data_IF_846506015659
#
_entry.id   IF_846506015659
#
_cell.length_a   1.000
_cell.length_b   1.000
_cell.length_c   1.000
_cell.angle_alpha   90.00
_cell.angle_beta   90.00
_cell.angle_gamma   90.00
#
_symmetry.space_group_name_H-M   'P 1'
#
loop_
_entity.id
_entity.type
_entity.pdbx_description
1 polymer ?
#
# COMPACT_ATOMS: atom_id res chain seq x y z
N UNK A 1 -23.02 11.52 -16.73
CA UNK A 1 -21.92 11.20 -16.81
C UNK A 1 -22.56 9.31 -17.04
N UNK A 2 -22.49 8.52 -18.32
CA UNK A 2 -22.72 7.60 -18.37
C UNK A 2 -21.77 6.32 -18.31
N UNK A 3 -21.84 5.20 -17.07
CA UNK A 3 -20.90 3.95 -17.04
C UNK A 3 -21.18 3.10 -17.53
N UNK A 4 -19.92 2.77 -18.51
CA UNK A 4 -20.02 1.64 -19.27
C UNK A 4 -19.01 0.34 -18.83
N UNK A 5 -19.30 -1.17 -18.90
CA UNK A 5 -18.45 -1.95 -18.81
C UNK A 5 -17.53 -2.40 -19.83
N UNK A 6 -16.27 -2.79 -19.23
CA UNK A 6 -15.45 -2.89 -20.83
C UNK A 6 -14.22 -3.86 -20.42
N UNK A 7 -14.44 -4.79 -20.98
CA UNK A 7 -12.90 -5.74 -20.68
C UNK A 7 -11.82 -5.34 -20.00
N UNK A 8 -11.47 -5.77 -19.37
CA UNK A 8 -10.33 -4.96 -18.35
C UNK A 8 -8.74 -5.63 -19.32
N UNK A 9 -7.94 -4.67 -18.76
CA UNK A 9 -6.60 -4.99 -20.36
C UNK A 9 -5.36 -3.92 -18.76
N UNK A 10 -4.25 -4.81 -18.58
CA UNK A 10 -3.54 -4.65 -17.80
C UNK A 10 -2.63 -3.25 -18.15
N UNK A 11 -2.77 -2.81 -19.75
CA UNK A 11 -2.00 -1.76 -20.49
C UNK A 11 -2.79 -0.63 -19.46
N UNK A 12 -4.22 -0.79 -19.35
CA UNK A 12 -4.47 0.76 -18.64
C UNK A 12 -4.43 0.61 -16.55
N UNK A 13 -3.50 -0.14 -16.50
CA UNK A 13 -3.56 -0.08 -14.82
C UNK A 13 -2.25 0.86 -15.15
N UNK A 14 -2.56 1.80 -13.91
CA UNK A 14 -1.73 2.66 -13.37
C UNK A 14 -1.38 2.67 -12.14
N UNK A 15 0.14 2.30 -12.04
CA UNK A 15 0.89 1.97 -10.43
C UNK A 15 0.94 3.85 -9.85
N UNK A 16 0.40 3.30 -8.72
CA UNK A 16 0.87 4.18 -7.71
C UNK A 16 1.63 3.68 -7.19
N UNK A 17 3.11 3.95 -7.36
CA UNK A 17 4.03 3.49 -6.44
C UNK A 17 4.67 4.21 -5.03
N UNK A 18 4.63 3.73 -4.09
CA UNK A 18 5.49 4.64 -2.79
C UNK A 18 7.04 4.31 -2.63
N UNK A 19 7.78 5.11 -2.26
CA UNK A 19 9.03 4.59 -2.06
C UNK A 19 9.20 5.63 -0.28
N UNK A 20 10.13 5.29 0.55
CA UNK A 20 10.19 6.07 1.93
C UNK A 20 11.19 5.97 2.36
N UNK A 21 12.09 6.61 3.23
CA UNK A 21 13.48 6.96 3.76
C UNK A 21 13.36 7.93 4.92
N UNK A 22 14.05 7.49 5.74
CA UNK A 22 15.12 8.53 6.22
C UNK A 22 15.66 9.64 5.02
N UNK A 23 15.90 10.37 6.11
CA UNK A 23 16.90 11.95 4.94
C UNK A 23 18.30 11.17 4.73
N UNK A 24 18.55 11.69 3.42
CA UNK A 24 19.96 10.96 2.88
C UNK A 24 19.50 9.51 2.26
N UNK A 25 18.74 8.73 2.04
CA UNK A 25 18.81 7.30 1.94
C UNK A 25 18.60 7.42 0.18
N UNK A 26 18.98 8.09 -0.63
CA UNK A 26 18.52 8.17 -1.72
C UNK A 26 16.81 8.35 -2.34
N UNK A 27 16.08 8.22 -1.55
CA UNK A 27 14.64 8.20 -2.05
C UNK A 27 14.42 9.36 -3.68
N UNK A 28 15.22 10.57 -4.07
CA UNK A 28 14.72 11.20 -5.10
C UNK A 28 15.02 10.46 -6.07
N UNK A 29 16.62 9.94 -5.65
CA UNK A 29 17.35 9.41 -7.16
C UNK A 29 16.82 8.10 -7.56
N UNK A 30 16.51 7.15 -6.59
CA UNK A 30 15.32 6.30 -6.58
C UNK A 30 14.14 6.13 -7.64
N UNK A 31 13.59 7.54 -7.07
CA UNK A 31 12.62 7.65 -8.02
C UNK A 31 12.72 8.55 -9.50
N UNK A 32 13.94 9.40 -9.32
CA UNK A 32 13.87 9.70 -11.02
C UNK A 32 14.72 8.19 -11.68
N UNK A 33 15.30 7.40 -11.34
CA UNK A 33 15.54 6.59 -11.79
C UNK A 33 14.54 5.24 -12.24
N UNK A 34 13.74 5.47 -11.33
CA UNK A 34 11.94 3.62 -11.53
C UNK A 34 11.15 5.55 -12.67
N UNK A 35 11.25 6.43 -12.64
CA UNK A 35 10.34 6.92 -13.67
C UNK A 35 11.09 7.39 -14.90
N UNK A 36 12.75 7.52 -15.01
CA UNK A 36 12.91 7.72 -16.20
C UNK A 36 12.90 6.70 -17.05
N UNK A 37 13.15 5.18 -16.53
CA UNK A 37 13.07 4.25 -17.00
C UNK A 37 12.18 3.64 -17.45
N UNK A 38 10.87 3.63 -16.62
CA UNK A 38 9.27 3.53 -17.00
C UNK A 38 9.30 4.44 -18.03
N UNK A 39 9.45 5.75 -18.27
CA UNK A 39 8.93 6.65 -19.70
C UNK A 39 9.97 6.10 -20.57
N UNK A 40 11.13 5.69 -20.26
CA UNK A 40 12.14 5.31 -21.98
C UNK A 40 12.64 6.64 -22.08
N UNK A 41 13.75 6.74 -22.68
CA UNK A 41 14.67 7.83 -22.87
C UNK A 41 14.27 9.29 -23.42
N UNK A 42 12.89 8.67 -24.26
CA UNK A 42 12.10 10.25 -24.97
C UNK A 42 10.90 10.42 -24.34
N UNK A 43 10.69 9.69 -23.13
CA UNK A 43 9.47 9.85 -22.22
C UNK A 43 9.45 11.40 -21.16
N UNK A 44 8.40 12.27 -21.41
CA UNK A 44 8.42 13.15 -20.24
C UNK A 44 8.18 12.83 -19.11
N UNK A 45 9.06 13.33 -18.16
CA UNK A 45 9.28 12.75 -16.84
C UNK A 45 8.98 14.28 -15.65
N UNK A 46 7.58 14.34 -14.81
CA UNK A 46 7.33 15.29 -14.27
C UNK A 46 7.74 15.58 -12.92
N UNK A 47 8.17 16.03 -11.76
CA UNK A 47 8.29 16.13 -10.00
C UNK A 47 8.00 17.46 -9.96
N UNK A 48 6.81 17.13 -9.00
CA UNK A 48 6.36 18.12 -8.29
C UNK A 48 7.10 18.14 -6.88
N UNK A 49 7.89 19.08 -6.58
CA UNK A 49 8.93 19.41 -5.51
C UNK A 49 8.57 20.18 -4.49
N UNK A 50 8.85 19.75 -2.97
CA UNK A 50 8.29 20.88 -2.05
C UNK A 50 9.47 20.79 -0.85
N UNK A 51 10.57 20.16 -1.44
CA UNK A 51 11.81 20.05 -0.59
C UNK A 51 12.95 21.10 -0.59
N UNK A 52 12.79 22.37 -1.07
CA UNK A 52 13.21 23.47 -1.69
C UNK A 52 14.83 23.30 -2.51
N UNK A 53 14.10 22.73 -3.81
CA UNK A 53 15.23 22.67 -4.86
C UNK A 53 16.18 21.45 -4.58
N UNK A 54 15.83 20.55 -3.44
CA UNK A 54 16.89 19.22 -3.46
C UNK A 54 16.14 18.43 -4.78
N UNK A 55 15.10 18.76 -5.13
CA UNK A 55 14.71 17.82 -6.65
C UNK A 55 15.65 18.24 -7.97
N UNK A 56 15.78 19.55 -7.95
CA UNK A 56 16.97 19.94 -8.89
C UNK A 56 18.51 19.56 -8.94
N UNK A 57 18.71 19.11 -7.68
CA UNK A 57 20.01 18.77 -7.71
C UNK A 57 20.63 17.57 -8.78
N UNK A 58 19.17 17.20 -8.93
CA UNK A 58 19.51 15.79 -9.98
C UNK A 58 19.60 15.89 -11.65
N UNK A 59 19.03 17.83 -12.34
CA UNK A 59 19.17 18.04 -13.35
C UNK A 59 20.27 17.74 -14.38
N UNK A 60 21.45 17.71 -13.54
CA UNK A 60 22.36 17.34 -14.82
C UNK A 60 23.06 16.09 -14.11
N UNK A 61 22.45 14.95 -13.46
CA UNK A 61 23.26 13.80 -13.30
C UNK A 61 23.19 12.66 -14.05
N UNK A 62 24.57 12.23 -14.60
CA UNK A 62 24.32 11.59 -15.86
C UNK A 62 23.32 9.90 -15.64
N UNK A 63 23.14 9.27 -14.05
CA UNK A 63 22.28 8.13 -14.00
C UNK A 63 20.95 8.76 -14.50
N UNK A 64 20.40 9.99 -14.86
CA UNK A 64 19.01 10.54 -14.84
C UNK A 64 19.16 10.95 -16.85
N UNK A 65 19.16 10.15 -17.39
CA UNK A 65 19.26 10.56 -18.77
C UNK A 65 18.24 11.19 -19.69
N UNK A 66 18.32 12.23 -20.16
CA UNK A 66 16.82 12.64 -20.44
C UNK A 66 15.93 13.41 -19.71
N UNK A 67 16.89 13.84 -18.70
CA UNK A 67 16.35 14.67 -17.68
C UNK A 67 14.55 14.62 -17.49
N UNK A 68 13.92 16.03 -16.73
CA UNK A 68 12.67 16.18 -16.17
C UNK A 68 12.59 17.79 -16.03
N UNK A 69 10.98 17.61 -16.18
CA UNK A 69 10.94 19.18 -15.44
C UNK A 69 10.29 18.91 -14.47
N UNK A 70 10.39 20.47 -13.64
CA UNK A 70 10.03 20.26 -11.86
C UNK A 70 8.66 21.99 -12.04
N UNK A 71 8.07 21.49 -11.44
CA UNK A 71 7.28 22.51 -10.73
C UNK A 71 6.99 22.28 -8.98
N UNK A 72 7.77 23.33 -8.92
CA UNK A 72 7.55 23.70 -7.04
C UNK A 72 6.95 24.57 -6.26
N UNK A 73 6.19 23.57 -5.50
CA UNK A 73 5.29 23.15 -4.55
C UNK A 73 5.87 24.17 -3.01
N UNK A 74 5.80 25.43 -2.79
CA UNK A 74 6.85 26.23 -1.91
C UNK A 74 6.03 27.16 -0.81
N UNK A 75 4.91 27.17 -0.53
CA UNK A 75 3.98 28.09 0.28
C UNK A 75 2.88 27.55 0.73
N UNK A 76 2.48 26.60 0.27
CA UNK A 76 0.90 26.07 0.50
C UNK A 76 1.11 24.19 0.16
N UNK A 77 1.26 23.82 1.38
CA UNK A 77 1.10 22.81 1.38
C UNK A 77 -0.35 21.72 1.71
N UNK A 78 -1.40 22.75 1.52
CA UNK A 78 -2.84 22.26 1.63
C UNK A 78 -3.54 20.83 0.81
N UNK A 79 -3.83 19.87 1.09
CA UNK A 79 -4.51 19.16 0.17
C UNK A 79 -5.18 19.76 -1.52
N UNK A 80 -5.70 20.83 -1.37
CA UNK A 80 -6.07 21.72 -2.70
C UNK A 80 -4.44 22.01 -3.26
N UNK A 81 -3.53 22.62 -2.93
CA UNK A 81 -2.88 23.01 -3.43
C UNK A 81 -2.09 21.80 -4.11
N UNK A 82 -1.91 20.57 -3.10
CA UNK A 82 -1.39 19.08 -4.19
C UNK A 82 -2.64 18.99 -5.13
N UNK A 83 -3.57 18.95 -5.43
CA UNK A 83 -4.85 19.17 -6.22
C UNK A 83 -4.30 20.07 -7.13
N UNK A 84 -4.36 20.88 -7.42
CA UNK A 84 -4.22 22.21 -8.25
C UNK A 84 -2.86 21.71 -9.23
N UNK A 85 -1.61 21.15 -8.37
CA UNK A 85 -0.30 21.23 -8.49
C UNK A 85 -0.32 19.47 -9.24
N UNK A 86 -1.16 18.21 -9.33
CA UNK A 86 -1.78 17.24 -10.13
C UNK A 86 -2.02 18.20 -11.35
N UNK A 87 -3.25 18.51 -11.45
CA UNK A 87 -3.96 19.20 -12.06
C UNK A 87 -3.13 19.95 -13.27
N UNK A 88 -1.79 20.50 -12.84
CA UNK A 88 -0.80 21.20 -13.49
C UNK A 88 -0.02 19.73 -14.10
N UNK A 89 0.01 19.15 -13.79
CA UNK A 89 1.15 18.07 -14.24
C UNK A 89 0.58 17.19 -15.11
N UNK A 90 -1.20 17.01 -15.50
CA UNK A 90 -2.21 16.27 -16.43
C UNK A 90 -1.75 17.17 -17.88
N UNK A 91 -1.60 18.56 -17.44
CA UNK A 91 -1.64 19.42 -18.99
C UNK A 91 -0.40 19.35 -19.36
N UNK A 92 0.67 18.64 -19.06
CA UNK A 92 2.25 18.40 -19.43
C UNK A 92 1.94 17.14 -20.04
N UNK A 93 1.20 16.07 -20.08
CA UNK A 93 0.98 14.75 -20.70
C UNK A 93 2.25 13.80 -20.18
N UNK A 94 2.41 14.15 -19.51
CA UNK A 94 3.47 13.22 -18.56
C UNK A 94 3.47 11.75 -18.83
N UNK A 95 4.35 10.85 -19.12
CA UNK A 95 4.45 9.69 -18.88
C UNK A 95 5.18 9.27 -17.04
N UNK A 96 5.51 9.79 -16.25
CA UNK A 96 5.70 9.41 -15.18
C UNK A 96 5.65 10.56 -14.51
N UNK A 97 5.07 10.82 -13.47
CA UNK A 97 5.22 11.90 -12.56
C UNK A 97 5.63 11.74 -11.11
N UNK A 98 6.58 12.55 -10.41
CA UNK A 98 7.14 12.21 -8.80
C UNK A 98 6.36 13.23 -7.87
N UNK A 99 6.02 12.89 -6.74
CA UNK A 99 5.89 14.26 -6.13
C UNK A 99 6.97 13.41 -4.88
N UNK A 100 7.66 14.72 -4.36
CA UNK A 100 9.07 14.42 -3.65
C UNK A 100 9.04 15.65 -2.64
N UNK A 101 8.22 16.01 -1.70
CA UNK A 101 7.74 14.92 -0.66
C UNK A 101 6.02 14.87 -0.98
N UNK A 102 5.43 13.80 -0.95
CA UNK A 102 3.93 13.40 -0.75
C UNK A 102 3.83 13.52 0.72
N UNK A 103 5.02 13.75 1.99
CA UNK A 103 4.77 13.71 2.94
C UNK A 103 4.51 15.28 3.69
N UNK A 104 4.48 16.34 2.95
CA UNK A 104 4.37 17.80 3.03
C UNK A 104 2.74 17.63 3.18
N UNK A 105 2.03 17.54 2.39
CA UNK A 105 0.67 17.07 2.05
C UNK A 105 -0.09 17.07 3.56
N UNK A 106 0.56 15.98 4.49
CA UNK A 106 0.29 15.57 5.64
C UNK A 106 0.53 16.49 6.58
N UNK A 107 1.76 16.74 6.79
CA UNK A 107 2.50 17.20 8.20
C UNK A 107 3.38 18.57 7.88
N UNK A 108 3.35 19.35 6.68
CA UNK A 108 3.51 20.54 6.39
C UNK A 108 2.58 21.67 6.76
N UNK A 109 2.87 22.92 6.73
CA UNK A 109 2.28 24.08 7.07
C UNK A 109 1.22 24.33 5.50
N UNK A 110 -0.24 24.21 6.16
CA UNK A 110 -1.62 24.20 5.31
C UNK A 110 -1.92 22.95 5.06
N UNK A 111 -1.04 21.57 5.31
CA UNK A 111 -1.33 19.92 5.54
C UNK A 111 -2.46 19.86 6.63
N UNK A 112 -2.81 18.45 6.01
CA UNK A 112 -4.13 17.90 6.58
C UNK A 112 -3.90 17.84 8.64
N UNK A 113 -2.51 18.08 9.23
CA UNK A 113 -2.58 17.67 10.88
C UNK A 113 -2.23 19.01 11.00
N UNK A 114 -1.58 19.92 9.87
CA UNK A 114 -2.04 21.39 10.20
C UNK A 114 -3.40 22.44 10.90
N UNK A 115 -4.15 21.81 9.85
CA UNK A 115 -5.25 22.27 9.70
C UNK A 115 -5.90 21.19 11.04
N UNK A 116 -5.94 20.67 11.23
CA UNK A 116 -6.25 19.74 12.46
C UNK A 116 -5.96 20.30 13.67
N UNK A 117 -4.42 20.87 13.68
CA UNK A 117 -4.10 21.59 14.95
C UNK A 117 -5.32 23.10 14.57
N UNK A 118 -5.32 23.55 13.73
CA UNK A 118 -5.78 24.70 13.77
C UNK A 118 -7.74 24.96 14.57
N UNK A 119 -8.05 23.35 14.15
CA UNK A 119 -9.53 23.15 14.62
C UNK A 119 -9.15 22.62 16.00
N UNK A 120 -7.72 22.49 16.43
CA UNK A 120 -7.90 21.90 18.28
C UNK A 120 -7.96 23.19 18.81
N UNK A 121 -7.31 24.22 17.96
CA UNK A 121 -7.23 25.78 18.67
C UNK A 121 -8.26 26.27 18.95
N UNK A 122 -9.28 25.89 17.74
CA UNK A 122 -10.68 26.87 17.49
C UNK A 122 -11.66 26.14 18.44
N UNK A 123 -11.17 25.48 19.36
CA UNK A 123 -11.89 24.61 20.60
C UNK A 123 -12.66 23.33 20.34
N UNK A 124 -12.84 22.56 18.83
CA UNK A 124 -13.11 21.77 17.94
C UNK A 124 -11.80 20.49 19.23
N UNK A 125 -12.75 19.24 19.57
CA UNK A 125 -12.60 18.17 20.23
C UNK A 125 -12.68 16.94 19.70
N UNK A 126 -11.93 16.08 20.13
CA UNK A 126 -11.64 14.50 19.63
C UNK A 126 -12.05 14.22 18.00
N UNK A 127 -13.06 13.56 17.64
CA UNK A 127 -12.88 13.07 16.01
C UNK A 127 -13.25 14.54 15.29
N UNK A 128 -13.97 15.71 15.61
CA UNK A 128 -14.28 16.94 14.99
C UNK A 128 -13.36 17.50 14.66
N UNK A 129 -11.87 17.44 15.63
CA UNK A 129 -10.64 18.42 14.99
C UNK A 129 -10.28 17.51 13.57
N UNK A 130 -10.20 16.32 13.37
CA UNK A 130 -10.31 15.45 12.22
C UNK A 130 -11.00 15.75 10.76
N UNK A 131 -12.33 16.08 11.18
CA UNK A 131 -12.98 15.56 9.97
C UNK A 131 -12.91 16.43 8.57
N UNK A 132 -13.04 17.90 8.87
CA UNK A 132 -12.62 18.87 7.35
C UNK A 132 -11.14 18.48 6.62
N UNK A 133 -10.21 18.31 8.07
CA UNK A 133 -8.93 17.85 7.12
C UNK A 133 -8.92 16.62 6.83
N UNK A 134 -9.35 15.77 7.06
CA UNK A 134 -9.37 14.10 6.07
C UNK A 134 -10.51 14.22 5.20
N UNK A 135 -11.60 15.29 5.37
CA UNK A 135 -12.41 15.55 3.76
C UNK A 135 -11.47 16.05 2.83
N UNK A 136 -10.80 16.96 3.22
CA UNK A 136 -9.77 17.50 1.81
C UNK A 136 -9.09 16.99 1.63
N UNK A 137 -8.32 16.29 2.57
CA UNK A 137 -7.45 15.05 2.18
C UNK A 137 -7.94 14.30 1.17
N UNK A 138 -9.30 13.73 1.58
CA UNK A 138 -9.93 12.89 0.26
C UNK A 138 -10.35 13.55 -1.00
N UNK A 139 -10.93 14.42 -0.89
CA UNK A 139 -11.59 15.33 -2.08
C UNK A 139 -10.60 15.74 -2.89
N UNK A 140 -9.15 16.54 -2.00
CA UNK A 140 -8.23 17.52 -2.77
C UNK A 140 -7.28 16.94 -3.50
N UNK A 141 -6.47 15.73 -2.76
CA UNK A 141 -5.08 15.18 -3.07
C UNK A 141 -5.81 13.78 -3.24
N UNK A 142 -6.31 12.87 -2.41
CA UNK A 142 -6.72 11.21 -2.55
C UNK A 142 -7.40 11.05 -4.13
N UNK A 143 -8.15 12.19 -4.25
CA UNK A 143 -9.39 12.13 -5.32
C UNK A 143 -8.84 12.06 -6.99
N UNK A 144 -8.24 13.30 -6.66
CA UNK A 144 -7.23 13.72 -7.93
C UNK A 144 -5.89 12.95 -8.75
N UNK A 145 -5.29 12.10 -7.37
CA UNK A 145 -4.18 11.44 -7.08
C UNK A 145 -4.87 10.17 -7.92
N UNK A 146 -5.71 9.35 -7.61
CA UNK A 146 -6.15 8.28 -7.54
C UNK A 146 -7.23 8.09 -9.17
N UNK A 147 -7.54 9.69 -9.84
CA UNK A 147 -7.91 9.71 -11.16
C UNK A 147 -7.24 10.18 -12.05
N UNK A 148 -5.67 10.29 -11.89
CA UNK A 148 -5.18 10.98 -12.97
C UNK A 148 -4.95 10.35 -13.99
N UNK A 149 -4.75 10.56 -15.24
CA UNK A 149 -4.68 9.76 -16.26
C UNK A 149 -2.96 9.36 -16.64
N UNK A 150 -1.88 10.24 -15.68
CA UNK A 150 -0.65 9.42 -15.87
C UNK A 150 -0.07 8.56 -15.42
N UNK A 151 0.56 7.76 -16.17
CA UNK A 151 0.72 6.71 -16.67
C UNK A 151 1.59 5.84 -15.59
N UNK A 152 2.42 6.19 -15.01
CA UNK A 152 2.63 6.23 -13.89
C UNK A 152 3.38 7.33 -12.64
N UNK A 153 2.62 6.88 -11.20
CA UNK A 153 2.64 7.92 -10.14
C UNK A 153 3.65 7.26 -8.92
N UNK A 154 4.41 7.92 -8.28
CA UNK A 154 5.75 7.75 -7.42
C UNK A 154 5.79 8.45 -6.12
N UNK A 155 5.18 8.49 -5.24
CA UNK A 155 5.20 9.09 -4.30
C UNK A 155 6.78 8.76 -3.63
N UNK A 156 7.35 10.12 -3.22
CA UNK A 156 8.38 10.16 -1.91
C UNK A 156 7.79 10.51 -1.11
N UNK A 157 8.41 9.46 0.53
CA UNK A 157 7.31 10.10 1.53
C UNK A 157 8.74 10.34 2.70
N UNK A 158 8.52 10.82 3.63
CA UNK A 158 9.31 10.82 4.87
C UNK A 158 9.22 9.57 5.48
N UNK A 159 10.23 9.09 6.37
CA UNK A 159 9.80 8.15 7.21
C UNK A 159 9.96 7.94 8.31
N UNK A 160 10.16 7.31 9.25
CA UNK A 160 9.83 7.68 10.82
C UNK A 160 10.09 6.52 11.63
N UNK A 161 10.55 6.13 12.89
CA UNK A 161 10.26 4.88 13.55
C UNK A 161 9.38 5.83 14.60
N UNK A 162 8.10 5.21 14.46
CA UNK A 162 6.78 6.04 15.38
C UNK A 162 7.70 5.57 16.71
N UNK A 163 6.89 6.16 18.12
CA UNK A 163 6.75 5.91 19.65
C UNK A 163 5.85 5.04 19.51
N UNK A 164 5.80 4.10 20.12
CA UNK A 164 4.84 3.01 20.76
C UNK A 164 4.91 2.80 22.20
N UNK A 165 3.72 2.92 22.71
CA UNK A 165 3.54 2.58 24.20
C UNK A 165 3.94 0.98 24.49
N UNK A 166 4.74 0.78 25.42
CA UNK A 166 5.13 -0.40 26.29
C UNK A 166 3.34 -0.91 26.46
N UNK A 167 2.98 -1.74 25.75
CA UNK A 167 1.48 -2.51 26.49
C UNK A 167 1.45 -3.45 28.03
N UNK A 168 2.51 -3.27 28.33
CA UNK A 168 2.53 -3.98 29.96
C UNK A 168 3.29 -2.82 30.73
N UNK A 169 3.52 -1.49 30.28
CA UNK A 169 3.91 -0.29 31.48
C UNK A 169 3.42 0.88 31.03
N UNK A 170 2.40 1.13 30.94
CA UNK A 170 1.30 2.55 30.76
C UNK A 170 2.38 3.76 31.06
N UNK A 171 2.39 4.10 29.54
CA UNK A 171 3.90 5.64 30.15
C UNK A 171 5.18 5.45 29.77
N UNK A 172 5.37 4.27 29.52
CA UNK A 172 6.46 3.61 29.04
C UNK A 172 7.00 3.36 27.36
N UNK A 173 7.40 4.39 26.75
CA UNK A 173 7.42 4.68 25.10
C UNK A 173 8.76 4.41 24.45
N UNK A 174 8.53 3.56 23.51
CA UNK A 174 10.00 3.02 23.08
C UNK A 174 9.99 3.20 21.84
N UNK A 175 11.00 3.70 21.13
CA UNK A 175 10.91 4.08 19.27
C UNK A 175 10.78 2.34 18.68
N UNK A 176 9.89 2.56 18.08
CA UNK A 176 9.67 1.34 16.69
C UNK A 176 10.80 0.93 16.57
N UNK A 177 10.85 -0.34 15.88
CA UNK A 177 12.28 -1.19 15.41
C UNK A 177 11.50 -1.29 13.68
N UNK A 178 10.58 -0.76 13.31
CA UNK A 178 9.85 -0.53 12.13
C UNK A 178 9.90 0.78 11.65
N UNK A 179 10.21 0.71 10.46
CA UNK A 179 10.44 2.11 9.66
C UNK A 179 8.75 2.22 9.00
N UNK A 180 8.31 3.49 9.30
CA UNK A 180 7.07 3.44 8.59
C UNK A 180 7.00 4.85 8.23
N UNK A 181 6.34 5.30 6.72
CA UNK A 181 6.44 6.42 6.32
C UNK A 181 5.23 7.21 7.06
N UNK A 182 6.13 8.76 6.27
CA UNK A 182 4.89 9.86 7.71
C UNK A 182 4.05 10.48 6.32
N UNK A 183 2.76 9.39 6.24
CA UNK A 183 1.79 9.84 6.05
C UNK A 183 0.75 9.33 6.45
N UNK A 184 -0.93 9.41 5.52
CA UNK A 184 -2.16 8.77 6.03
C UNK A 184 -1.90 7.49 5.60
N UNK A 185 -2.52 6.61 6.78
CA UNK A 185 -2.34 5.10 6.39
C UNK A 185 -3.13 4.51 4.98
N UNK A 186 -4.12 5.14 4.71
CA UNK A 186 -5.00 4.95 3.62
C UNK A 186 -4.62 5.52 2.39
N UNK A 187 -3.52 5.97 2.35
CA UNK A 187 -2.84 5.77 1.04
C UNK A 187 -1.59 5.14 0.46
N UNK A 188 -1.41 4.23 1.60
CA UNK A 188 -0.30 2.59 1.41
C UNK A 188 -1.82 1.49 0.84
N UNK A 189 -2.70 2.04 0.85
CA UNK A 189 -3.70 1.08 0.59
C UNK A 189 -3.91 0.63 -1.22
N UNK A 190 -3.70 2.42 -1.46
CA UNK A 190 -4.15 2.13 -2.81
C UNK A 190 -2.99 2.53 -3.68
N UNK A 191 -1.49 1.94 -3.29
CA UNK A 191 -0.47 1.65 -3.85
C UNK A 191 -0.42 0.41 -4.18
N UNK A 192 0.05 0.22 -5.40
CA UNK A 192 0.32 -1.02 -6.61
C UNK A 192 1.61 -1.36 -5.34
N UNK A 193 2.76 -0.88 -5.08
CA UNK A 193 4.08 -1.53 -4.79
C UNK A 193 4.29 -0.13 -3.64
N UNK A 194 4.66 -0.41 -2.33
CA UNK A 194 5.40 0.20 -1.81
C UNK A 194 6.67 -0.39 -0.19
N UNK A 195 7.86 0.33 -0.15
CA UNK A 195 8.62 -0.04 0.50
C UNK A 195 9.38 1.26 1.05
N UNK A 196 10.46 0.75 1.78
CA UNK A 196 11.45 1.75 2.54
C UNK A 196 12.93 1.64 1.83
N UNK A 197 14.03 2.66 1.38
CA UNK A 197 15.17 2.84 0.81
C UNK A 197 15.91 2.86 2.50
N UNK A 198 16.80 1.89 2.39
CA UNK A 198 17.75 1.56 3.50
C UNK A 198 19.31 2.99 2.93
N UNK A 199 19.89 3.37 3.97
CA UNK A 199 21.15 3.87 3.85
C UNK A 199 22.38 3.16 3.25
N UNK A 200 21.96 2.05 2.32
CA UNK A 200 22.97 1.05 1.45
C UNK A 200 22.07 1.48 0.11
N UNK A 201 20.91 2.50 -0.04
CA UNK A 201 20.26 2.46 -1.23
C UNK A 201 19.62 1.75 -1.63
N UNK A 202 18.87 0.24 -0.50
CA UNK A 202 18.61 -0.71 -1.15
C UNK A 202 16.90 -0.49 -0.74
N UNK A 203 16.03 -1.38 -1.65
CA UNK A 203 14.79 -1.02 -1.60
C UNK A 203 14.18 -2.12 -0.84
N UNK A 204 13.62 -2.41 0.25
CA UNK A 204 12.91 -3.20 1.10
C UNK A 204 11.17 -2.99 0.80
N UNK A 205 10.63 -3.81 -0.04
CA UNK A 205 9.47 -3.96 -0.51
C UNK A 205 8.51 -4.23 0.76
N UNK A 206 7.86 -3.74 1.68
CA UNK A 206 6.94 -3.41 2.40
C UNK A 206 5.30 -4.31 1.78
N UNK A 207 4.84 -4.17 0.40
CA UNK A 207 3.46 -4.30 0.24
C UNK A 207 4.17 -4.24 -1.52
N UNK A 208 3.08 -5.89 -2.15
CA UNK A 208 3.02 -5.58 -3.66
C UNK A 208 1.84 -6.21 -3.81
N UNK A 209 0.94 -5.39 -4.86
CA UNK A 209 -0.28 -5.74 -5.16
C UNK A 209 -0.38 -7.38 -5.76
N UNK A 210 0.39 -7.79 -6.51
CA UNK A 210 0.40 -8.86 -7.49
C UNK A 210 2.16 -9.31 -7.39
N UNK A 211 2.00 -11.15 -6.98
CA UNK A 211 3.11 -11.14 -6.91
C UNK A 211 4.55 -11.00 -7.71
N UNK A 212 3.52 -10.71 -8.78
CA UNK A 212 4.97 -10.33 -10.29
C UNK A 212 5.72 -9.13 -10.09
N UNK A 213 5.13 -8.24 -9.22
CA UNK A 213 5.91 -6.95 -9.05
C UNK A 213 6.91 -7.27 -7.84
N UNK A 214 7.01 -8.08 -7.33
CA UNK A 214 8.22 -9.18 -6.50
C UNK A 214 9.57 -9.24 -7.68
N UNK A 215 9.08 -9.31 -8.80
CA UNK A 215 10.14 -9.91 -9.60
C UNK A 215 10.55 -8.76 -10.69
N UNK A 216 9.81 -7.18 -10.59
CA UNK A 216 9.70 -6.16 -11.09
C UNK A 216 10.90 -4.85 -10.04
N UNK A 217 10.25 -4.86 -8.52
CA UNK A 217 10.96 -3.89 -7.97
C UNK A 217 11.62 -5.55 -7.12
N UNK A 218 12.47 -5.70 -7.23
CA UNK A 218 13.69 -6.73 -6.27
C UNK A 218 13.45 -6.23 -5.07
N UNK A 219 13.57 -7.16 -3.76
CA UNK A 219 13.50 -6.69 -2.58
C UNK A 219 15.52 -6.71 -2.58
N UNK A 220 15.70 -6.01 -1.23
CA UNK A 220 16.93 -5.67 -0.88
C UNK A 220 18.02 -4.95 -2.19
N UNK A 221 17.27 -4.78 -3.14
CA UNK A 221 18.28 -4.27 -4.19
C UNK A 221 18.20 -3.13 -5.04
N UNK A 222 18.84 -2.08 -4.90
CA UNK A 222 18.71 -1.00 -5.61
C UNK A 222 17.59 -0.54 -6.48
N UNK A 223 17.19 0.39 -6.57
CA UNK A 223 15.92 0.85 -8.02
C UNK A 223 16.88 1.26 -8.57
N UNK A 224 17.00 1.26 -9.96
CA UNK A 224 17.82 1.64 -11.03
C UNK A 224 16.61 1.58 -12.45
N UNK A 225 17.24 2.14 -13.60
CA UNK A 225 16.44 2.05 -14.93
C UNK A 225 16.12 0.93 -14.90
N UNK A 226 16.80 -0.46 -15.08
CA UNK A 226 16.20 -1.30 -15.52
C UNK A 226 15.28 -1.61 -14.26
N UNK A 227 14.59 -1.27 -13.26
CA UNK A 227 14.03 -1.67 -12.64
C UNK A 227 12.25 -0.75 -13.35
N UNK A 228 12.96 0.37 -13.41
CA UNK A 228 10.97 1.30 -14.37
C UNK A 228 10.74 0.48 -15.48
N UNK A 229 12.16 0.19 -16.59
CA UNK A 229 11.80 -0.47 -17.42
C UNK A 229 11.10 -1.87 -17.75
N UNK A 230 11.45 -3.11 -16.38
CA UNK A 230 10.80 -4.00 -16.16
C UNK A 230 9.16 -3.44 -15.82
N UNK A 231 9.06 -2.10 -14.77
CA UNK A 231 7.91 -1.79 -14.00
C UNK A 231 7.05 -1.46 -15.83
N UNK A 232 7.95 -0.93 -16.84
CA UNK A 232 6.97 -0.23 -17.71
C UNK A 232 6.45 -1.64 -19.08
N UNK A 233 7.23 -2.59 -18.70
CA UNK A 233 6.95 -4.13 -19.18
C UNK A 233 5.72 -4.72 -18.89
N UNK A 234 5.46 -4.68 -17.16
CA UNK A 234 4.50 -5.20 -16.72
C UNK A 234 3.07 -4.44 -16.49
N UNK A 235 3.39 -3.14 -16.63
CA UNK A 235 1.92 -2.25 -17.02
C UNK A 235 1.30 -2.25 -18.25
N UNK A 236 3.13 -2.97 -19.38
CA UNK A 236 2.04 -2.88 -21.06
C UNK A 236 1.37 -4.19 -21.16
N UNK A 237 1.88 -5.28 -20.05
CA UNK A 237 1.38 -6.52 -20.36
C UNK A 237 2.38 -7.77 -21.47
N UNK A 238 3.47 -6.82 -21.48
CA UNK A 238 5.00 -7.77 -21.88
C UNK A 238 5.67 -8.36 -21.37
N UNK A 239 5.29 -8.41 -20.29
CA UNK A 239 6.43 -9.05 -19.23
C UNK A 239 6.10 -10.35 -19.33
N UNK A 240 7.17 -11.42 -19.56
CA UNK A 240 6.90 -12.75 -19.26
C UNK A 240 6.72 -13.39 -17.75
N UNK A 241 5.58 -13.72 -17.62
CA UNK A 241 5.30 -14.33 -16.53
C UNK A 241 6.92 -16.06 -16.22
N UNK A 242 7.19 -15.41 -14.76
CA UNK A 242 7.79 -16.44 -14.19
C UNK A 242 7.10 -18.01 -14.64
N UNK A 243 8.01 -18.71 -15.07
CA UNK A 243 7.44 -20.06 -15.33
C UNK A 243 6.87 -20.73 -13.92
N UNK A 244 6.05 -20.14 -13.13
CA UNK A 244 5.26 -21.18 -12.57
C UNK A 244 4.37 -21.81 -12.62
N UNK A 245 4.14 -23.00 -12.48
CA UNK A 245 3.12 -23.70 -13.04
C UNK A 245 1.53 -23.18 -12.87
N UNK A 246 0.79 -23.27 -14.37
CA UNK A 246 -0.27 -22.78 -14.34
C UNK A 246 -1.54 -23.17 -13.46
N UNK A 247 -2.27 -21.53 -13.44
CA UNK A 247 -3.57 -22.31 -13.15
C UNK A 247 -4.56 -21.98 -14.58
N UNK A 248 -5.35 -23.33 -14.30
CA UNK A 248 -5.97 -23.49 -15.67
C UNK A 248 -6.87 -22.21 -15.56
N UNK A 249 -7.12 -21.42 -16.70
CA UNK A 249 -8.50 -20.60 -16.18
C UNK A 249 -9.38 -20.99 -16.32
N UNK A 250 -10.65 -20.58 -15.44
CA UNK A 250 -12.04 -21.48 -15.53
C UNK A 250 -12.26 -21.47 -16.78
N UNK A 251 -12.94 -22.86 -16.84
CA UNK A 251 -13.77 -22.94 -17.98
C UNK A 251 -14.89 -22.19 -18.22
N UNK A 252 -15.89 -21.70 -18.83
CA UNK A 252 -17.27 -21.13 -18.72
C UNK A 252 -18.18 -22.55 -18.46
N UNK A 253 -18.86 -21.70 -17.46
CA UNK A 253 -19.90 -22.07 -16.80
C UNK A 253 -21.31 -22.87 -17.58
N UNK A 254 -21.16 -23.64 -18.34
CA UNK A 254 -22.39 -24.41 -19.20
C UNK A 254 -23.53 -24.89 -17.91
N UNK A 255 -24.71 -24.35 -18.31
CA UNK A 255 -25.67 -24.69 -16.98
C UNK A 255 -25.97 -26.30 -16.69
N UNK A 256 -26.68 -26.22 -15.39
CA UNK A 256 -26.48 -27.99 -15.10
C UNK A 256 -27.87 -28.94 -15.52
N UNK A 257 -26.90 -29.87 -15.89
CA UNK A 257 -27.45 -31.10 -16.16
C UNK A 257 -27.12 -32.36 -15.15
N UNK A 258 -28.79 -33.15 -15.07
CA UNK A 258 -28.79 -34.26 -13.58
C UNK A 258 -28.39 -34.87 -13.85
N UNK A 259 -27.60 -35.31 -12.38
CA UNK A 259 -27.23 -36.54 -11.67
C UNK A 259 -26.87 -37.64 -12.37
N UNK A 260 -25.22 -38.36 -11.47
CA UNK A 260 -25.47 -39.59 -10.82
C UNK A 260 -23.77 -39.57 -10.24
N UNK A 261 -24.07 -40.41 -9.03
CA UNK A 261 -23.32 -40.49 -8.56
C UNK A 261 -21.75 -41.37 -8.48
N UNK A 262 -20.68 -41.50 -7.51
CA UNK A 262 -19.82 -41.98 -7.37
C UNK A 262 -18.30 -41.74 -6.79
N UNK A 263 -18.74 -42.01 -5.34
CA UNK A 263 -17.87 -41.93 -4.31
C UNK A 263 -16.27 -42.65 -5.15
N UNK A 264 -15.28 -41.77 -4.54
CA UNK A 264 -13.94 -42.11 -4.81
C UNK A 264 -13.27 -41.10 -3.32
N UNK A 265 -11.94 -41.50 -2.91
CA UNK A 265 -11.24 -40.39 -1.86
C UNK A 265 -10.42 -39.55 -2.68
N UNK A 266 -10.42 -38.43 -1.45
CA UNK A 266 -9.71 -37.08 -1.45
C UNK A 266 -8.27 -37.68 -1.16
N UNK A 267 -7.09 -36.88 -1.97
CA UNK A 267 -5.95 -36.56 -1.53
C UNK A 267 -5.69 -35.23 -0.77
N UNK A 268 -5.46 -35.14 0.02
CA UNK A 268 -4.89 -33.59 0.92
C UNK A 268 -4.00 -32.90 0.23
N UNK A 269 -4.27 -32.01 -0.52
CA UNK A 269 -2.90 -30.70 -0.35
C UNK A 269 -3.75 -29.96 0.01
N UNK A 270 -3.14 -29.50 1.29
CA UNK A 270 -3.98 -28.58 2.62
C UNK A 270 -4.21 -27.11 2.14
N UNK A 271 -5.35 -26.88 2.13
CA UNK A 271 -5.78 -25.38 1.58
C UNK A 271 -4.84 -24.89 2.74
N UNK A 272 -4.52 -23.32 3.08
CA UNK A 272 -3.89 -23.26 3.74
C UNK A 272 -4.51 -22.04 5.10
N UNK A 273 -5.78 -21.82 4.85
CA UNK A 273 -6.94 -21.09 5.69
C UNK A 273 -7.07 -22.57 6.63
N UNK A 274 -7.73 -23.61 6.05
CA UNK A 274 -7.92 -24.89 6.77
C UNK A 274 -6.24 -25.00 7.83
N UNK A 275 -5.26 -25.47 7.56
CA UNK A 275 -4.27 -25.15 8.24
C UNK A 275 -4.26 -24.29 9.13
N UNK A 276 -4.63 -23.30 9.20
CA UNK A 276 -4.53 -21.71 10.17
C UNK A 276 -5.82 -21.68 11.18
N UNK A 277 -7.00 -22.68 10.48
CA UNK A 277 -8.00 -23.13 11.33
C UNK A 277 -8.03 -24.00 12.43
N UNK A 278 -7.07 -24.91 12.28
CA UNK A 278 -6.93 -26.01 12.67
C UNK A 278 -5.55 -25.72 13.91
N UNK A 279 -5.16 -24.79 13.47
CA UNK A 279 -3.83 -23.98 14.67
C UNK A 279 -4.70 -23.49 15.76
N UNK A 280 -5.46 -22.62 15.41
CA UNK A 280 -6.08 -21.58 16.16
C UNK A 280 -7.32 -22.80 17.03
N UNK A 281 -7.67 -23.27 16.58
CA UNK A 281 -8.65 -24.55 17.32
C UNK A 281 -7.91 -24.97 18.53
N UNK A 282 -6.20 -25.60 18.35
CA UNK A 282 -5.34 -26.21 18.84
C UNK A 282 -5.36 -25.16 20.30
N UNK A 283 -4.79 -23.93 19.70
CA UNK A 283 -4.58 -22.69 20.87
C UNK A 283 -6.02 -22.33 21.45
N UNK A 284 -6.90 -22.60 21.43
CA UNK A 284 -7.88 -22.35 21.85
C UNK A 284 -8.09 -23.61 23.10
N UNK A 285 -7.74 -24.34 22.58
CA UNK A 285 -7.96 -26.04 23.36
C UNK A 285 -7.07 -25.81 24.24
N UNK A 286 -5.85 -25.50 24.35
CA UNK A 286 -4.58 -24.75 25.24
C UNK A 286 -4.66 -24.18 26.03
N UNK A 287 -5.45 -23.19 26.19
CA UNK A 287 -5.93 -22.20 26.51
C UNK A 287 -6.54 -22.68 28.09
N UNK A 288 -5.90 -22.09 28.92
CA UNK A 288 -6.44 -22.00 30.77
C UNK A 288 -7.29 -20.75 30.86
N UNK A 289 -6.90 -19.75 30.33
CA UNK A 289 -7.33 -18.29 31.26
C UNK A 289 -8.18 -17.19 29.70
N UNK A 290 -9.31 -17.37 31.07
CA UNK A 290 -10.56 -16.50 29.86
C UNK A 290 -10.61 -15.13 29.61
N UNK A 291 -8.91 -14.40 29.33
CA UNK A 291 -8.45 -13.45 28.72
C UNK A 291 -7.68 -13.47 27.65
N UNK A 292 -7.17 -14.67 28.04
CA UNK A 292 -5.80 -15.17 26.68
C UNK A 292 -6.79 -15.98 25.42
N UNK A 293 -7.97 -16.20 25.78
CA UNK A 293 -8.58 -17.17 25.44
C UNK A 293 -10.06 -16.26 24.17
N UNK A 294 -10.05 -15.12 25.11
CA UNK A 294 -10.82 -14.01 24.11
C UNK A 294 -9.98 -13.42 23.10
N UNK A 295 -8.67 -13.11 23.52
CA UNK A 295 -8.05 -12.64 23.02
C UNK A 295 -7.40 -12.93 21.66
N UNK A 296 -7.08 -14.56 21.74
CA UNK A 296 -7.03 -15.58 20.65
C UNK A 296 -8.53 -15.68 19.74
N UNK A 297 -9.77 -15.42 20.21
CA UNK A 297 -11.47 -15.26 19.67
C UNK A 297 -11.11 -14.02 18.84
N UNK A 298 -10.52 -12.88 19.17
CA UNK A 298 -10.95 -11.65 19.00
C UNK A 298 -9.89 -11.37 17.80
N UNK A 299 -8.25 -11.98 17.73
CA UNK A 299 -8.18 -11.95 16.35
C UNK A 299 -8.44 -12.94 15.24
N UNK A 300 -9.30 -14.16 15.37
CA UNK A 300 -9.94 -14.75 14.58
C UNK A 300 -11.01 -13.97 14.14
N UNK A 301 -12.04 -13.50 14.73
CA UNK A 301 -12.59 -12.97 14.54
C UNK A 301 -12.31 -11.31 13.56
N UNK A 302 -11.19 -10.81 13.94
CA UNK A 302 -11.23 -9.80 12.87
C UNK A 302 -11.13 -9.52 11.58
N UNK A 303 -12.13 -9.07 10.92
CA UNK A 303 -13.05 -8.97 10.09
C UNK A 303 -12.39 -9.97 8.61
N UNK A 304 -11.55 -9.39 8.21
CA UNK A 304 -10.54 -10.01 6.65
C UNK A 304 -10.65 -11.58 7.03
N UNK A 305 -9.84 -12.22 8.47
CA UNK A 305 -10.09 -13.55 8.50
C UNK A 305 -11.12 -14.70 8.45
N UNK A 306 -12.50 -14.10 9.56
CA UNK A 306 -13.59 -14.37 9.62
C UNK A 306 -14.56 -14.81 8.37
N UNK A 307 -14.20 -13.82 7.20
CA UNK A 307 -15.09 -13.89 6.04
C UNK A 307 -14.53 -14.34 5.34
N UNK A 308 -13.10 -15.04 5.24
CA UNK A 308 -12.41 -16.18 4.20
C UNK A 308 -12.82 -17.53 4.53
N UNK A 309 -13.41 -17.78 6.04
CA UNK A 309 -13.66 -18.90 6.38
C UNK A 309 -14.87 -19.32 5.46
N UNK A 310 -14.98 -20.72 5.38
CA UNK A 310 -16.41 -21.39 5.36
C UNK A 310 -17.51 -21.25 6.48
N UNK A 311 -18.82 -21.40 6.42
CA UNK A 311 -19.77 -22.15 7.38
C UNK A 311 -19.62 -23.47 8.07
N UNK A 312 -18.64 -24.39 7.30
CA UNK A 312 -18.30 -24.99 8.78
C UNK A 312 -17.14 -24.73 9.50
N UNK A 313 -15.91 -24.35 8.48
CA UNK A 313 -14.76 -23.36 9.40
C UNK A 313 -15.45 -22.43 10.50
N UNK A 314 -16.58 -21.91 9.89
CA UNK A 314 -16.77 -21.16 11.33
C UNK A 314 -17.29 -21.37 12.48
N UNK A 315 -18.43 -22.71 12.80
CA UNK A 315 -18.99 -23.59 12.87
C UNK A 315 -17.53 -24.29 14.06
N UNK A 316 -16.78 -24.88 13.59
CA UNK A 316 -15.94 -25.65 14.33
C UNK A 316 -15.27 -24.67 15.06
N UNK A 317 -15.06 -23.50 15.04
CA UNK A 317 -13.91 -22.22 15.46
C UNK A 317 -14.81 -21.67 16.85
N UNK A 318 -16.15 -21.79 16.47
CA UNK A 318 -17.19 -21.27 17.32
C UNK A 318 -17.60 -22.45 18.28
N UNK A 319 -17.37 -23.20 18.28
CA UNK A 319 -17.84 -24.78 18.78
C UNK A 319 -16.64 -24.81 20.17
N UNK A 320 -15.42 -24.33 19.20
CA UNK A 320 -13.70 -24.48 20.46
C UNK A 320 -14.11 -23.54 21.02
N UNK A 321 -13.98 -22.26 20.83
CA UNK A 321 -14.37 -21.15 21.43
C UNK A 321 -15.60 -21.49 22.68
N UNK A 322 -16.75 -22.11 22.83
CA UNK A 322 -17.32 -22.69 23.58
C UNK A 322 -16.86 -23.52 24.28
N UNK A 323 -16.10 -24.36 23.75
CA UNK A 323 -16.07 -25.23 24.86
C UNK A 323 -14.66 -25.01 25.72
N UNK A 324 -13.51 -24.00 24.94
CA UNK A 324 -12.77 -23.38 26.40
C UNK A 324 -13.33 -22.46 27.22
N UNK A 325 -14.63 -21.63 26.95
CA UNK A 325 -15.19 -21.20 28.35
C UNK A 325 -16.38 -21.67 28.91
N UNK A 326 -16.52 -23.03 28.67
CA UNK A 326 -16.74 -24.30 29.45
C UNK A 326 -16.34 -24.74 30.59
N UNK A 327 -14.79 -24.99 29.79
CA UNK A 327 -13.72 -25.50 30.60
C UNK A 327 -13.13 -24.57 31.83
N UNK A 328 -13.05 -23.09 31.31
CA UNK A 328 -12.38 -22.35 32.32
C UNK A 328 -13.03 -21.50 33.20
N UNK A 329 -14.59 -22.04 33.01
CA UNK A 329 -15.69 -21.33 33.75
C UNK A 329 -15.80 -22.49 34.98
N UNK A 330 -15.50 -24.24 34.74
CA UNK A 330 -15.36 -25.20 35.71
C UNK A 330 -14.18 -25.62 36.35
N UNK A 331 -12.74 -25.08 35.76
CA UNK A 331 -11.72 -24.43 36.52
C UNK A 331 -11.96 -23.20 37.19
#
# INVERSE_FOLDING_TARGET
>A
MSYTFRPAKRSEAKPLIGLYAESGAGKTLSALLLARGFAGPTGKVGMIETESGRGEAYADDPRVPGGYIVLSLRDDFSPSAFGEALGAAEKEALDALILDSASHEWDAVGGVRHMAAMNEAQGKKGMLVWQTPKMDHQRHFMLPLLSTPIPLVILCMRARYPMVENKAKKGDWSRSEHLEPYQSDTILFEMFAHGWIDRGHKFHGTKWTREELRTVMLDNEPITLGTGQRLAAWAKGTASRPATGDPTPPKPVSEPGAAAGGTTAASSDGDPVEADVVELIRQLDATADQKAGHGLWTLAVKHEFWEQLTTSQQSRLTAAKDAMKARVKAA
#
